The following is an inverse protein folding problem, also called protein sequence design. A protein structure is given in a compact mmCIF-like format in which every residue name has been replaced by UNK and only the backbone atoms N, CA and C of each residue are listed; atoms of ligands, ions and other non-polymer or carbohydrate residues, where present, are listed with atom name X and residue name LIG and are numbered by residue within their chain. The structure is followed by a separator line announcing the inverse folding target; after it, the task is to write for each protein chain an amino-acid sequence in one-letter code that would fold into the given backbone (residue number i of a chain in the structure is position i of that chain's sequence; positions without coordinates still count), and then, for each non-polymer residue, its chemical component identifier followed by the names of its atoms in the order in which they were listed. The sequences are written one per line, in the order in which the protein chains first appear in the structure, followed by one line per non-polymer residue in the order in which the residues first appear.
data_IF_368580395315
#
_entry.id   IF_368580395315
#
_cell.length_a   1.000
_cell.length_b   1.000
_cell.length_c   1.000
_cell.angle_alpha   90.00
_cell.angle_beta   90.00
_cell.angle_gamma   90.00
#
_symmetry.space_group_name_H-M   'P 1'
#
loop_
_entity.id
_entity.type
_entity.pdbx_description
1 polymer ?
#
# COMPACT_ATOMS: atom_id res chain seq x y z
N UNK A 1 18.63 2.34 0.17
CA UNK A 1 17.76 3.38 0.85
C UNK A 1 16.37 3.03 1.57
N UNK A 2 16.06 2.38 2.48
CA UNK A 2 15.22 1.28 2.68
C UNK A 2 13.53 2.38 2.75
N UNK A 3 13.04 1.44 1.65
CA UNK A 3 11.46 1.94 1.80
C UNK A 3 11.00 0.70 1.69
N UNK A 4 9.33 1.23 2.01
CA UNK A 4 8.38 -0.33 2.08
C UNK A 4 8.62 -1.07 0.94
N UNK A 5 9.00 -0.42 -0.09
CA UNK A 5 8.80 -1.10 -1.43
C UNK A 5 10.33 -1.85 -1.34
N UNK A 6 11.40 -1.47 -1.04
CA UNK A 6 12.64 -2.20 -0.91
C UNK A 6 12.10 -3.49 0.38
N UNK A 7 11.77 -3.23 1.62
CA UNK A 7 11.46 -4.55 2.40
C UNK A 7 10.64 -5.38 1.43
N UNK A 8 9.70 -5.21 0.93
CA UNK A 8 8.65 -5.78 0.29
C UNK A 8 8.95 -7.01 -1.08
N UNK A 9 10.10 -6.18 -1.39
CA UNK A 9 10.48 -6.90 -2.37
C UNK A 9 9.67 -6.17 -4.27
N UNK A 10 8.88 -5.22 -3.30
CA UNK A 10 8.40 -4.67 -4.85
C UNK A 10 8.80 -4.28 -6.24
N UNK A 11 7.59 -3.01 -6.93
CA UNK A 11 8.61 -2.03 -8.06
C UNK A 11 7.93 -0.97 -7.68
N UNK A 12 8.87 -0.30 -7.53
CA UNK A 12 7.63 1.56 -7.60
C UNK A 12 6.90 2.19 -8.63
N UNK A 13 6.38 1.99 -8.53
CA UNK A 13 5.54 3.02 -10.36
C UNK A 13 5.33 4.66 -9.80
N UNK A 14 5.78 4.94 -8.38
CA UNK A 14 5.48 6.38 -7.99
C UNK A 14 3.83 6.09 -7.73
N UNK A 15 3.69 7.63 -8.36
CA UNK A 15 2.15 8.54 -8.72
C UNK A 15 1.53 7.97 -9.45
N UNK A 16 1.73 6.97 -10.31
CA UNK A 16 1.26 6.41 -11.46
C UNK A 16 0.40 5.39 -11.45
N UNK A 17 -0.56 4.60 -12.28
CA UNK A 17 -0.57 2.95 -12.09
C UNK A 17 0.21 2.37 -12.92
N UNK A 18 0.31 1.04 -12.65
CA UNK A 18 0.99 -0.11 -13.36
C UNK A 18 0.45 -0.14 -14.47
N UNK A 19 1.07 -0.61 -15.87
CA UNK A 19 0.17 -0.82 -17.22
C UNK A 19 0.97 -2.36 -17.24
N UNK A 20 -0.41 -3.01 -17.48
CA UNK A 20 -0.15 -4.43 -17.45
C UNK A 20 0.43 -5.06 -19.00
N UNK A 21 -0.42 -3.85 -20.02
CA UNK A 21 0.01 -4.09 -21.29
C UNK A 21 1.33 -3.74 -21.76
N UNK A 22 2.45 -3.60 -20.83
CA UNK A 22 3.73 -3.59 -21.29
C UNK A 22 4.27 -4.13 -20.37
N UNK A 23 3.87 -5.03 -19.82
CA UNK A 23 4.57 -6.32 -19.00
C UNK A 23 4.88 -5.82 -17.48
N UNK A 24 3.96 -5.10 -17.10
CA UNK A 24 4.23 -4.57 -15.57
C UNK A 24 3.61 -5.08 -14.69
N UNK A 25 3.89 -5.11 -13.05
CA UNK A 25 2.75 -6.00 -12.44
C UNK A 25 1.17 -5.34 -12.19
N UNK A 26 0.83 -6.51 -12.36
CA UNK A 26 -1.08 -6.28 -12.29
C UNK A 26 -1.26 -6.38 -10.85
N UNK A 27 -0.66 -6.64 -10.14
CA UNK A 27 -1.15 -6.86 -8.67
C UNK A 27 -0.26 -5.20 -7.60
N UNK A 28 -1.57 -4.94 -6.98
CA UNK A 28 -1.09 -3.52 -7.07
C UNK A 28 -1.06 -3.17 -5.26
N UNK A 29 -0.34 -2.24 -4.63
CA UNK A 29 -0.57 -2.25 -3.09
C UNK A 29 -0.48 -0.47 -3.32
N UNK A 30 -1.57 0.19 -2.82
CA UNK A 30 -1.64 1.64 -2.86
C UNK A 30 -1.00 1.87 -1.25
N UNK A 31 -0.18 2.70 -1.92
CA UNK A 31 0.92 3.18 -0.56
C UNK A 31 0.79 4.77 -0.28
N UNK A 32 0.89 4.89 1.21
CA UNK A 32 0.20 6.27 1.19
C UNK A 32 0.61 7.06 2.71
N UNK A 33 0.99 8.27 2.91
CA UNK A 33 1.14 8.39 4.34
C UNK A 33 0.20 8.87 5.22
N UNK A 34 -0.26 8.60 6.50
CA UNK A 34 -1.23 8.91 6.98
C UNK A 34 -1.46 10.80 7.46
N UNK A 35 -0.86 10.99 6.38
CA UNK A 35 -1.28 13.10 6.14
C UNK A 35 -2.68 13.29 5.47
N UNK A 36 -3.13 14.16 6.01
CA UNK A 36 -4.15 14.78 4.87
C UNK A 36 -3.84 14.50 3.93
N UNK A 37 -2.45 15.11 3.12
CA UNK A 37 -2.36 15.02 1.95
C UNK A 37 -2.76 13.32 1.12
N UNK A 38 -2.04 12.56 2.02
CA UNK A 38 -1.51 11.34 1.75
C UNK A 38 -2.70 10.38 1.65
N UNK A 39 -3.70 10.61 2.47
CA UNK A 39 -5.09 10.58 2.93
C UNK A 39 -5.87 10.64 1.88
N UNK A 40 -5.62 11.99 1.27
CA UNK A 40 -6.38 12.68 -0.18
C UNK A 40 -6.05 11.72 -1.03
N UNK A 41 -4.35 11.87 -1.55
CA UNK A 41 -4.29 11.06 -3.01
C UNK A 41 -4.87 9.71 -2.75
N UNK A 42 -4.43 8.94 -1.72
CA UNK A 42 -5.21 7.41 -1.61
C UNK A 42 -6.60 7.27 -1.77
N UNK A 43 -7.91 8.31 -1.40
CA UNK A 43 -8.79 8.55 -1.81
C UNK A 43 -8.88 8.82 -3.45
N UNK A 44 -8.26 9.38 -3.82
CA UNK A 44 -8.52 9.53 -5.27
C UNK A 44 -7.49 8.94 -6.01
N UNK A 45 -6.67 7.81 -5.90
CA UNK A 45 -6.48 6.98 -6.90
C UNK A 45 -7.08 5.73 -6.32
N UNK A 46 -7.92 5.52 -5.11
CA UNK A 46 -8.97 4.37 -4.87
C UNK A 46 -10.24 4.65 -5.98
N UNK A 47 -10.32 6.36 -5.91
CA UNK A 47 -11.74 6.35 -6.81
C UNK A 47 -11.28 6.40 -7.96
N UNK A 48 -10.48 6.58 -8.80
CA UNK A 48 -10.30 5.88 -10.16
C UNK A 48 -9.74 4.79 -10.44
N UNK A 49 -9.77 3.71 -9.57
CA UNK A 49 -9.62 2.40 -9.90
C UNK A 49 -10.93 2.01 -9.76
N UNK A 50 -11.64 2.50 -8.85
CA UNK A 50 -13.55 1.91 -8.97
C UNK A 50 -14.49 2.56 -10.29
N UNK A 51 -13.96 3.78 -10.66
CA UNK A 51 -14.79 4.66 -11.75
C UNK A 51 -14.32 3.84 -13.27
N UNK A 52 -13.11 2.97 -13.40
CA UNK A 52 -12.76 2.37 -14.49
C UNK A 52 -11.32 3.31 -15.27
N UNK A 53 -10.95 4.11 -14.57
CA UNK A 53 -9.99 5.34 -14.76
C UNK A 53 -8.31 5.06 -14.47
N UNK A 54 -8.43 3.53 -14.34
CA UNK A 54 -6.94 2.59 -14.07
C UNK A 54 -6.73 1.98 -15.54
N UNK A 55 -5.87 1.91 -15.68
CA UNK A 55 -5.37 0.38 -16.61
C UNK A 55 -6.28 -0.36 -16.18
N UNK A 56 -6.72 -1.55 -17.37
CA UNK A 56 -7.36 -2.93 -17.09
C UNK A 56 -6.54 -3.76 -16.83
N UNK A 57 -7.21 -5.10 -16.28
CA UNK A 57 -6.54 -6.33 -15.34
C UNK A 57 -5.18 -5.70 -14.39
N UNK A 58 -5.62 -4.48 -13.73
CA UNK A 58 -5.18 -4.31 -12.38
C UNK A 58 -5.92 -4.90 -10.95
N UNK A 59 -5.04 -5.43 -10.28
CA UNK A 59 -5.45 -6.00 -8.50
C UNK A 59 -4.96 -5.35 -7.60
N UNK A 60 -6.22 -4.58 -7.17
CA UNK A 60 -5.52 -4.02 -5.83
C UNK A 60 -5.72 -4.99 -4.49
N UNK A 61 -4.42 -5.29 -4.30
CA UNK A 61 -4.36 -5.95 -3.21
C UNK A 61 -4.51 -5.25 -1.46
N UNK A 62 -4.45 -4.03 -1.38
CA UNK A 62 -4.36 -3.66 -0.30
C UNK A 62 -3.90 -1.95 -0.15
N UNK A 63 -4.70 -1.02 0.72
CA UNK A 63 -4.32 0.07 1.02
C UNK A 63 -3.78 -0.15 1.71
N UNK A 64 -2.05 0.81 1.40
CA UNK A 64 -1.20 0.20 2.70
C UNK A 64 -0.63 1.80 3.30
N UNK A 65 -1.37 2.18 4.80
CA UNK A 65 -0.89 3.47 5.20
C UNK A 65 0.09 3.37 6.30
N UNK A 66 1.04 3.99 5.66
CA UNK A 66 2.20 4.56 6.81
C UNK A 66 2.05 5.66 7.24
N UNK A 67 2.42 5.46 8.71
CA UNK A 67 2.61 6.37 10.18
C UNK A 67 3.41 7.44 9.09
N UNK A 68 2.69 8.63 9.29
CA UNK A 68 4.08 10.21 8.93
C UNK A 68 4.05 10.54 10.27
N UNK A 69 4.19 9.97 11.20
CA UNK A 69 4.89 10.70 12.52
C UNK A 69 4.80 9.57 13.46
N UNK A 70 5.52 9.61 14.74
CA UNK A 70 5.16 8.92 15.87
C UNK A 70 3.53 9.08 16.58
N UNK A 71 3.33 8.20 17.32
CA UNK A 71 2.03 9.14 18.30
C UNK A 71 0.75 8.85 17.57
N UNK A 72 -0.40 9.42 18.38
CA UNK A 72 -1.71 8.98 18.06
C UNK A 72 -1.55 10.02 16.87
N UNK A 73 -3.21 9.26 15.80
CA UNK A 73 -3.64 10.16 14.67
C UNK A 73 -4.57 10.98 15.25
N UNK A 74 -4.57 12.21 14.35
CA UNK A 74 -5.94 13.42 14.75
C UNK A 74 -7.25 12.42 14.45
N UNK A 75 -8.41 13.13 15.14
CA UNK A 75 -9.34 12.63 14.98
C UNK A 75 -10.40 12.35 12.97
N UNK A 76 -9.53 13.73 12.96
CA UNK A 76 -10.23 13.78 11.27
C UNK A 76 -9.31 12.85 10.33
N UNK A 77 -8.16 12.58 10.65
CA UNK A 77 -7.46 11.71 10.08
C UNK A 77 -7.93 9.93 10.11
N UNK A 78 -8.58 10.26 11.13
CA UNK A 78 -9.20 8.66 11.54
C UNK A 78 -10.19 8.57 11.12
N UNK A 79 -11.28 9.54 10.69
CA UNK A 79 -12.05 9.58 9.78
C UNK A 79 -11.85 9.04 8.86
N UNK A 80 -11.10 9.67 8.06
CA UNK A 80 -10.69 9.26 6.89
C UNK A 80 -10.38 8.06 6.41
N UNK A 81 -9.81 7.71 7.15
CA UNK A 81 -9.39 5.88 6.82
C UNK A 81 -10.43 5.15 7.04
N UNK A 82 -10.89 5.43 8.06
CA UNK A 82 -12.59 4.89 7.98
C UNK A 82 -13.05 4.58 6.81
N UNK A 83 -12.88 5.56 6.03
CA UNK A 83 -13.72 5.51 4.82
C UNK A 83 -12.89 5.09 3.91
N UNK A 84 -11.44 5.16 4.04
CA UNK A 84 -10.85 3.93 3.18
C UNK A 84 -10.87 2.73 3.60
N UNK A 85 -11.37 2.24 4.79
CA UNK A 85 -11.63 1.14 4.86
C UNK A 85 -13.26 0.36 4.17
N UNK A 86 -13.75 1.20 4.26
CA UNK A 86 -15.23 1.07 3.90
C UNK A 86 -15.00 0.59 2.37
N UNK A 87 -14.23 0.83 1.98
CA UNK A 87 -14.08 1.09 0.23
C UNK A 87 -13.09 0.07 -0.09
N UNK A 88 -11.92 -0.45 0.80
CA UNK A 88 -10.50 -1.05 0.35
C UNK A 88 -10.02 -2.43 1.49
N UNK A 89 -9.43 -3.31 1.33
CA UNK A 89 -8.59 -3.59 2.82
C UNK A 89 -7.42 -2.59 3.04
N UNK A 90 -7.56 -2.26 4.33
CA UNK A 90 -6.59 -1.41 4.14
C UNK A 90 -5.56 -2.03 5.33
N UNK A 91 -4.62 -1.73 5.47
CA UNK A 91 -2.98 -1.99 6.25
C UNK A 91 -2.55 -0.94 6.55
N UNK A 92 -1.91 -1.55 8.31
CA UNK A 92 -1.09 -0.41 8.73
C UNK A 92 0.35 -0.38 8.89
N UNK A 93 0.97 0.61 8.73
CA UNK A 93 2.40 0.38 9.18
C UNK A 93 2.84 1.81 10.00
N UNK A 94 3.38 1.12 11.52
CA UNK A 94 3.66 1.83 12.53
C UNK A 94 4.66 3.00 11.70
N UNK A 95 5.08 3.95 12.34
CA UNK A 95 6.11 4.84 11.92
C UNK A 95 7.54 3.95 12.52
N UNK A 96 8.56 4.43 11.21
CA UNK A 96 9.80 3.53 11.06
C UNK A 96 10.85 4.65 11.70
N UNK A 97 11.41 4.94 12.47
CA UNK A 97 12.62 6.12 12.58
C UNK A 97 13.06 6.15 11.66
N UNK A 98 13.98 4.92 11.22
CA UNK A 98 15.13 4.55 10.51
C UNK A 98 14.80 4.95 9.15
N UNK A 99 13.69 4.92 8.29
CA UNK A 99 13.42 5.07 7.32
C UNK A 99 13.42 7.05 6.56
N UNK A 100 13.40 7.70 7.77
CA UNK A 100 13.59 9.24 7.72
C UNK A 100 14.81 9.41 7.39
N UNK A 101 15.86 8.71 7.87
CA UNK A 101 17.27 8.99 7.55
C UNK A 101 18.15 8.13 6.35
N UNK A 102 16.97 7.48 5.60
CA UNK A 102 17.77 6.30 4.94
C UNK A 102 18.08 5.23 5.12
N UNK A 103 17.91 4.83 6.41
CA UNK A 103 18.59 3.91 7.31
C UNK A 103 17.73 2.28 7.03
N UNK A 104 18.29 1.61 7.19
CA UNK A 104 17.66 0.57 7.77
C UNK A 104 17.42 -0.35 8.78
N UNK A 105 16.18 -0.65 9.40
CA UNK A 105 15.62 -0.72 10.87
C UNK A 105 16.04 -2.31 11.40
N UNK A 106 16.87 -1.92 12.53
CA UNK A 106 17.08 -3.20 13.22
C UNK A 106 15.98 -4.11 12.97
N UNK A 107 14.83 -4.24 13.27
CA UNK A 107 13.78 -5.16 12.90
C UNK A 107 12.69 -4.64 12.24
N UNK A 108 11.82 -5.02 11.70
CA UNK A 108 10.99 -4.80 11.20
C UNK A 108 9.27 -5.23 11.96
N UNK A 109 8.41 -4.40 11.98
CA UNK A 109 7.51 -4.47 12.95
C UNK A 109 6.51 -5.74 12.32
N UNK A 110 5.62 -6.61 13.41
CA UNK A 110 5.30 -7.85 12.90
C UNK A 110 3.89 -7.40 11.83
N UNK A 111 3.53 -6.03 11.59
CA UNK A 111 2.55 -5.61 10.72
C UNK A 111 3.04 -5.92 9.53
N UNK A 112 4.43 -6.02 9.18
CA UNK A 112 4.71 -6.80 7.92
C UNK A 112 4.57 -8.21 7.95
N UNK A 113 4.33 -8.88 8.56
CA UNK A 113 4.10 -10.24 8.46
C UNK A 113 2.88 -10.16 7.78
N UNK A 114 1.42 -9.59 7.71
CA UNK A 114 0.47 -9.43 7.15
C UNK A 114 0.67 -8.93 5.80
N UNK A 115 1.61 -8.01 5.56
CA UNK A 115 1.94 -7.82 4.16
C UNK A 115 2.80 -8.79 3.52
N UNK A 116 3.26 -9.66 3.97
CA UNK A 116 4.41 -10.77 3.33
C UNK A 116 3.71 -11.47 3.15
N UNK A 117 2.87 -12.10 4.17
CA UNK A 117 1.43 -13.21 3.47
C UNK A 117 0.41 -12.90 2.19
N UNK A 118 -0.25 -11.73 2.22
CA UNK A 118 -0.83 -10.72 1.36
C UNK A 118 -0.31 -10.97 -0.09
N UNK A 119 1.26 -10.78 0.10
CA UNK A 119 1.89 -10.84 -1.30
C UNK A 119 1.86 -12.28 -1.46
N UNK A 120 2.28 -13.16 -0.53
CA UNK A 120 2.62 -14.77 -0.74
C UNK A 120 1.70 -15.66 -1.01
N UNK A 121 0.71 -15.45 -0.56
CA UNK A 121 -0.90 -16.30 -0.65
C UNK A 121 -1.56 -16.06 -1.51
N UNK A 122 -0.67 -15.45 -2.41
CA UNK A 122 -2.02 -15.75 -3.90
C UNK A 122 -0.88 -16.21 -5.07
N UNK A 123 0.43 -16.27 -4.69
CA UNK A 123 1.27 -17.21 -5.42
C UNK A 123 0.86 -18.73 -5.71
N UNK A 124 -0.06 -19.37 -4.60
CA UNK A 124 -1.09 -20.71 -4.35
C UNK A 124 -2.18 -20.61 -5.27
N UNK A 125 -2.72 -19.05 -5.54
CA UNK A 125 -4.04 -19.16 -6.45
C UNK A 125 -4.07 -20.03 -7.56
N UNK A 126 -2.80 -19.69 -8.44
CA UNK A 126 -2.34 -19.57 -9.94
C UNK A 126 -1.68 -20.94 -9.99
N UNK A 127 -2.11 -22.02 -9.45
CA UNK A 127 -1.48 -23.52 -9.55
C UNK A 127 -3.35 -24.48 -9.51
N UNK A 128 -4.39 -23.47 -9.33
CA UNK A 128 -5.54 -24.32 -9.08
C UNK A 128 -6.40 -24.48 -10.14
N UNK A 129 -5.77 -24.07 -11.41
CA UNK A 129 -6.75 -23.93 -12.47
C UNK A 129 -5.62 -24.59 -13.71
N UNK A 130 -5.57 -25.46 -14.04
CA UNK A 130 -5.27 -26.74 -15.06
C UNK A 130 -6.14 -27.61 -15.39
#
# INVERSE_FOLDING_TARGET
MTSLVEVLGGTDVGARWPDPARGEPRRVLLVARTSARGLASASQALGALRDGRAPQGLELLAVVLVADAPGRLPLGLLRRIRVLRSAARVLRVPWIPAWRTGGTPRALPRQFDRLAELMGSELHTEGAAS
#
